data_IF_287339737607
#
_entry.id   IF_287339737607
#
_cell.length_a   1.000
_cell.length_b   1.000
_cell.length_c   1.000
_cell.angle_alpha   90.00
_cell.angle_beta   90.00
_cell.angle_gamma   90.00
#
_symmetry.space_group_name_H-M   'P 1'
#
loop_
_entity.id
_entity.type
_entity.pdbx_description
1 polymer ?
#
# COMPACT_ATOMS: atom_id res chain seq x y z
N UNK A 1 13.32 -57.17 -30.12
CA UNK A 1 13.20 -57.43 -28.45
C UNK A 1 13.67 -55.61 -28.44
N UNK A 2 12.26 -55.14 -28.05
CA UNK A 2 12.57 -53.41 -27.50
C UNK A 2 13.11 -53.48 -26.51
N UNK A 3 14.09 -52.99 -25.77
CA UNK A 3 14.38 -52.94 -24.38
C UNK A 3 14.27 -51.40 -23.86
N UNK A 4 13.39 -50.77 -22.89
CA UNK A 4 12.86 -49.58 -22.63
C UNK A 4 13.87 -49.39 -21.69
N UNK A 5 14.54 -48.18 -21.91
CA UNK A 5 15.01 -47.40 -20.63
C UNK A 5 14.53 -46.53 -20.10
N UNK A 6 13.75 -47.17 -18.94
CA UNK A 6 13.02 -46.34 -17.86
C UNK A 6 14.02 -44.89 -17.20
N UNK A 7 13.28 -43.52 -17.69
CA UNK A 7 13.49 -42.53 -16.96
C UNK A 7 12.68 -42.43 -15.62
N UNK A 8 13.44 -42.90 -14.34
CA UNK A 8 13.06 -42.55 -13.00
C UNK A 8 13.53 -41.22 -12.49
N UNK A 9 12.11 -40.62 -11.75
CA UNK A 9 13.01 -39.43 -10.77
C UNK A 9 13.77 -38.12 -11.12
N UNK A 10 12.71 -37.49 -11.81
CA UNK A 10 13.22 -35.85 -11.25
C UNK A 10 12.20 -35.07 -10.78
N UNK A 11 11.22 -35.38 -11.10
CA UNK A 11 9.96 -35.13 -10.35
C UNK A 11 9.59 -34.82 -9.21
N UNK A 12 9.68 -35.91 -8.21
CA UNK A 12 9.36 -35.83 -6.78
C UNK A 12 10.50 -35.16 -6.00
N UNK A 13 11.87 -35.15 -6.45
CA UNK A 13 12.45 -34.17 -5.36
C UNK A 13 11.75 -32.37 -4.92
N UNK A 14 11.49 -31.98 -5.87
CA UNK A 14 10.72 -30.66 -5.99
C UNK A 14 9.94 -30.79 -4.54
N UNK A 15 8.65 -31.56 -4.74
CA UNK A 15 7.61 -31.73 -3.85
C UNK A 15 8.39 -32.14 -2.61
N UNK A 16 9.42 -32.93 -2.85
CA UNK A 16 9.74 -32.96 -1.27
C UNK A 16 10.17 -32.54 -0.79
N UNK A 17 11.48 -31.85 -1.46
CA UNK A 17 12.34 -30.39 -0.81
C UNK A 17 11.30 -29.40 -0.13
N UNK A 18 10.09 -29.15 -1.06
CA UNK A 18 8.98 -28.08 -0.29
C UNK A 18 8.39 -28.89 0.88
N UNK A 19 7.81 -29.69 1.40
CA UNK A 19 7.24 -30.24 2.19
C UNK A 19 8.56 -30.68 3.39
N UNK A 20 9.73 -30.90 3.24
CA UNK A 20 11.08 -30.90 3.80
C UNK A 20 10.89 -29.22 4.40
N UNK A 21 10.98 -28.14 3.15
CA UNK A 21 11.12 -26.80 3.59
C UNK A 21 9.86 -26.66 5.04
N UNK A 22 8.43 -27.05 4.40
CA UNK A 22 7.47 -26.81 5.39
C UNK A 22 7.30 -27.14 6.84
N UNK A 23 7.66 -28.77 6.73
CA UNK A 23 7.91 -29.33 7.99
C UNK A 23 9.33 -28.35 8.85
N UNK A 24 10.43 -27.37 8.39
CA UNK A 24 11.13 -26.89 8.95
C UNK A 24 10.86 -25.61 9.54
N UNK A 25 9.48 -24.95 9.02
CA UNK A 25 8.91 -23.85 9.87
C UNK A 25 7.50 -24.27 10.95
N UNK A 26 7.37 -25.46 10.85
CA UNK A 26 6.11 -25.66 11.52
C UNK A 26 6.60 -26.29 13.01
N UNK A 27 8.25 -26.30 13.38
CA UNK A 27 8.49 -27.00 14.67
C UNK A 27 8.78 -25.68 15.43
N UNK A 28 9.27 -25.01 15.33
CA UNK A 28 9.16 -23.18 16.59
C UNK A 28 8.49 -22.74 16.77
N UNK A 29 7.44 -22.62 17.91
CA UNK A 29 7.45 -21.46 18.26
C UNK A 29 7.83 -20.23 18.85
N UNK A 30 7.77 -18.76 18.02
CA UNK A 30 8.99 -17.93 18.89
C UNK A 30 8.05 -17.33 20.42
N UNK A 31 9.09 -17.83 21.51
CA UNK A 31 8.72 -17.62 22.71
C UNK A 31 9.09 -15.82 23.01
N UNK A 32 9.01 -15.25 24.52
CA UNK A 32 9.34 -14.41 25.01
C UNK A 32 10.82 -13.62 24.77
N UNK A 33 11.79 -15.22 25.07
CA UNK A 33 13.23 -14.57 24.42
C UNK A 33 13.33 -14.59 23.27
N UNK A 34 12.70 -14.48 22.34
CA UNK A 34 12.68 -14.36 20.80
C UNK A 34 12.48 -12.83 20.37
N UNK A 35 12.12 -12.12 21.39
CA UNK A 35 11.45 -10.95 20.64
C UNK A 35 12.87 -9.85 20.77
N UNK A 36 13.80 -9.87 21.20
CA UNK A 36 15.23 -9.30 21.68
C UNK A 36 15.42 -9.44 20.20
N UNK A 37 15.57 -10.00 18.99
CA UNK A 37 16.08 -10.43 17.98
C UNK A 37 14.97 -9.69 16.53
N UNK A 38 13.97 -8.53 16.86
CA UNK A 38 13.31 -8.36 16.22
C UNK A 38 13.09 -7.08 16.58
N UNK A 39 13.20 -5.96 15.51
CA UNK A 39 13.42 -4.43 15.72
C UNK A 39 12.49 -3.75 15.06
N UNK A 40 11.77 -2.90 15.36
CA UNK A 40 10.40 -1.94 14.76
C UNK A 40 10.91 -1.18 13.57
N UNK A 41 10.27 -1.77 12.46
CA UNK A 41 10.76 -1.33 11.15
C UNK A 41 10.05 -0.15 10.77
N UNK A 42 8.63 -0.44 10.88
CA UNK A 42 7.59 -0.03 10.69
C UNK A 42 6.25 0.04 10.97
N UNK A 43 4.94 0.74 10.82
CA UNK A 43 3.50 -0.04 10.78
C UNK A 43 2.68 0.87 10.12
N UNK A 44 1.65 0.16 9.70
CA UNK A 44 0.53 0.45 8.92
C UNK A 44 -1.01 0.94 10.13
N UNK A 45 -1.78 0.67 9.27
CA UNK A 45 -3.23 1.04 10.90
C UNK A 45 -3.62 -0.40 10.65
N UNK A 46 -3.09 -1.45 10.53
CA UNK A 46 -3.79 -2.71 10.49
C UNK A 46 -2.54 -3.55 11.38
N UNK A 47 -1.55 -3.08 10.57
CA UNK A 47 -0.39 -4.52 10.90
C UNK A 47 1.09 -3.95 11.59
N UNK A 48 2.00 -4.33 12.39
CA UNK A 48 3.41 -3.82 12.90
C UNK A 48 4.00 -4.83 11.90
N UNK A 49 5.46 -4.23 11.37
CA UNK A 49 6.52 -5.45 11.13
C UNK A 49 7.59 -4.55 11.58
N UNK A 50 8.14 -5.99 12.16
CA UNK A 50 9.29 -5.81 12.55
C UNK A 50 10.55 -6.49 11.92
N UNK A 51 11.83 -5.52 11.87
CA UNK A 51 12.76 -6.91 11.19
C UNK A 51 13.88 -8.09 12.02
N UNK A 52 13.99 -9.29 11.55
CA UNK A 52 15.58 -9.44 12.22
C UNK A 52 16.18 -9.26 12.21
N UNK A 53 17.74 -9.16 12.97
CA UNK A 53 18.56 -8.21 13.81
C UNK A 53 19.50 -9.45 14.66
N UNK A 54 18.70 -10.69 14.91
CA UNK A 54 19.99 -12.11 15.08
C UNK A 54 20.40 -12.50 13.93
N UNK A 55 20.71 -13.35 14.54
CA UNK A 55 21.82 -14.76 13.25
C UNK A 55 21.00 -16.12 13.22
N UNK A 56 19.81 -16.36 13.52
CA UNK A 56 19.28 -17.61 13.21
C UNK A 56 19.11 -17.34 11.93
N UNK A 57 19.58 -18.23 10.65
CA UNK A 57 19.61 -18.40 9.33
C UNK A 57 18.74 -18.23 8.34
N UNK A 58 17.71 -19.31 9.23
CA UNK A 58 16.16 -19.30 8.75
C UNK A 58 15.65 -17.74 9.16
N UNK A 59 15.47 -16.50 9.80
CA UNK A 59 15.24 -15.70 9.70
C UNK A 59 15.80 -14.25 9.51
N UNK A 60 17.05 -14.31 9.02
CA UNK A 60 18.20 -13.75 8.36
C UNK A 60 17.39 -13.15 6.85
N UNK A 61 17.59 -11.94 7.23
CA UNK A 61 16.87 -10.83 5.55
C UNK A 61 15.19 -11.25 5.46
N UNK A 62 14.26 -11.59 6.97
CA UNK A 62 12.95 -11.47 6.80
C UNK A 62 12.37 -10.33 7.85
N UNK A 63 11.23 -9.86 8.02
CA UNK A 63 10.35 -9.46 8.92
C UNK A 63 9.21 -10.13 9.17
N UNK A 64 8.83 -9.78 10.40
CA UNK A 64 7.21 -10.25 10.95
C UNK A 64 6.48 -9.22 10.65
N UNK A 65 5.17 -9.50 10.33
CA UNK A 65 3.97 -8.86 9.97
C UNK A 65 3.30 -9.33 11.03
N UNK A 66 2.46 -8.25 12.05
CA UNK A 66 1.65 -8.76 13.47
C UNK A 66 0.75 -7.88 13.42
N UNK A 67 -0.37 -8.29 13.21
CA UNK A 67 -1.25 -7.98 13.09
C UNK A 67 -1.93 -7.11 14.62
N UNK A 68 -2.27 -5.78 14.22
CA UNK A 68 -3.03 -4.75 15.38
C UNK A 68 -4.85 -4.72 15.63
N UNK A 69 -5.16 -4.74 16.98
CA UNK A 69 -6.40 -4.21 17.48
C UNK A 69 -6.25 -3.26 17.76
N UNK A 70 -7.53 -2.35 17.86
CA UNK A 70 -8.07 -1.31 18.65
C UNK A 70 -7.74 -1.10 19.83
N UNK A 71 -7.32 0.44 20.38
CA UNK A 71 -6.62 0.43 21.71
C UNK A 71 -8.19 0.04 22.74
N UNK A 72 -9.43 0.62 22.09
CA UNK A 72 -9.99 1.47 22.84
C UNK A 72 -11.45 -0.26 22.36
N UNK A 73 -11.64 -0.94 22.23
CA UNK A 73 -12.80 -1.64 21.49
C UNK A 73 -12.46 -3.00 21.91
N UNK A 74 -13.41 -4.09 22.35
CA UNK A 74 -13.68 -5.28 22.45
C UNK A 74 -14.02 -6.36 21.47
N UNK A 75 -12.90 -6.22 20.51
CA UNK A 75 -13.17 -7.06 19.05
C UNK A 75 -11.74 -8.35 19.77
N UNK A 76 -11.49 -8.72 21.01
CA UNK A 76 -11.20 -9.80 21.33
C UNK A 76 -12.19 -11.04 21.27
N UNK A 77 -12.78 -11.10 19.99
CA UNK A 77 -13.68 -12.43 19.79
C UNK A 77 -13.15 -13.41 18.99
N UNK A 78 -12.64 -14.53 19.72
CA UNK A 78 -12.06 -15.73 19.26
C UNK A 78 -13.20 -16.74 18.86
N UNK A 79 -14.67 -15.88 18.22
CA UNK A 79 -15.88 -17.10 17.91
C UNK A 79 -15.98 -16.19 16.82
N UNK A 80 -15.72 -15.49 15.84
CA UNK A 80 -16.49 -14.53 14.71
C UNK A 80 -15.73 -15.83 13.97
N UNK A 81 -16.00 -16.45 12.55
CA UNK A 81 -15.88 -16.65 11.22
C UNK A 81 -15.08 -15.54 10.44
N UNK A 82 -13.79 -15.99 10.35
CA UNK A 82 -12.64 -15.36 9.80
C UNK A 82 -13.07 -14.46 8.64
N UNK A 83 -14.47 -14.26 8.00
CA UNK A 83 -15.16 -13.76 7.13
C UNK A 83 -16.63 -13.49 7.56
N UNK A 84 -17.04 -12.13 7.22
CA UNK A 84 -17.88 -12.06 7.56
C UNK A 84 -19.22 -12.85 6.28
N UNK A 85 -20.61 -13.42 6.70
CA UNK A 85 -21.42 -14.21 5.90
C UNK A 85 -21.58 -13.25 4.19
N UNK A 86 -21.64 -12.10 4.03
CA UNK A 86 -21.37 -12.09 2.78
C UNK A 86 -19.62 -11.84 1.90
N UNK A 87 -18.89 -11.35 2.91
CA UNK A 87 -17.56 -11.92 2.44
C UNK A 87 -17.56 -13.42 1.62
N UNK A 88 -17.54 -14.49 2.91
CA UNK A 88 -18.07 -15.64 2.55
C UNK A 88 -18.62 -15.65 0.85
N UNK A 89 -19.27 -15.04 0.81
CA UNK A 89 -20.15 -15.05 -0.59
C UNK A 89 -19.10 -14.62 -1.82
N UNK A 90 -18.83 -13.13 -1.59
CA UNK A 90 -17.80 -12.61 -2.64
C UNK A 90 -16.71 -13.21 -2.75
N UNK A 91 -16.25 -14.12 -1.49
CA UNK A 91 -14.76 -14.50 -1.76
C UNK A 91 -14.86 -16.40 -1.97
N UNK A 92 -16.01 -17.09 -2.66
CA UNK A 92 -16.53 -18.16 -2.07
C UNK A 92 -15.93 -19.10 -3.42
N UNK A 93 -15.72 -18.39 -4.67
CA UNK A 93 -14.83 -18.30 -5.86
C UNK A 93 -13.84 -18.73 -5.83
N UNK A 94 -12.70 -18.38 -5.12
CA UNK A 94 -11.66 -19.03 -4.54
C UNK A 94 -11.19 -19.89 -3.27
N UNK A 95 -11.18 -21.09 -3.69
CA UNK A 95 -10.52 -21.92 -3.20
C UNK A 95 -9.72 -21.89 -1.61
N UNK A 96 -10.36 -22.56 -0.88
CA UNK A 96 -9.60 -22.13 0.87
C UNK A 96 -10.02 -20.82 1.83
N UNK A 97 -10.10 -19.74 0.72
CA UNK A 97 -10.45 -18.69 1.57
C UNK A 97 -11.87 -18.73 2.52
N UNK A 98 -12.75 -19.06 2.15
CA UNK A 98 -13.63 -19.41 3.01
C UNK A 98 -13.57 -20.11 3.92
N UNK A 99 -12.70 -21.24 3.85
CA UNK A 99 -12.89 -22.05 5.09
C UNK A 99 -11.83 -21.71 5.98
N UNK A 100 -11.07 -20.48 5.70
CA UNK A 100 -9.63 -20.33 6.35
C UNK A 100 -10.10 -20.23 7.53
N UNK A 101 -9.68 -20.77 8.97
CA UNK A 101 -9.67 -20.39 10.25
C UNK A 101 -9.58 -19.06 11.22
N UNK A 102 -8.53 -18.54 10.37
CA UNK A 102 -8.49 -17.08 11.02
C UNK A 102 -8.68 -16.10 10.13
N UNK A 103 -8.46 -15.05 10.40
CA UNK A 103 -8.55 -13.91 8.83
C UNK A 103 -6.97 -13.81 8.49
N UNK A 104 -5.89 -13.89 9.11
CA UNK A 104 -4.37 -13.75 8.67
C UNK A 104 -4.50 -14.58 7.56
N UNK A 105 -5.14 -16.21 7.86
CA UNK A 105 -4.82 -17.00 6.69
C UNK A 105 -5.88 -17.22 5.80
N UNK A 106 -6.83 -16.51 5.91
CA UNK A 106 -7.56 -15.68 5.16
C UNK A 106 -7.05 -14.46 3.66
N UNK A 107 -6.59 -13.70 4.63
CA UNK A 107 -5.60 -12.51 3.92
C UNK A 107 -4.17 -13.30 3.07
N UNK A 108 -3.97 -14.19 3.53
CA UNK A 108 -2.34 -14.85 3.15
C UNK A 108 -2.89 -15.38 1.31
N UNK A 109 -4.39 -16.53 1.72
CA UNK A 109 -4.89 -17.61 0.32
C UNK A 109 -5.22 -16.34 -0.47
N UNK A 110 -5.83 -14.75 -0.19
CA UNK A 110 -5.97 -13.76 -0.58
C UNK A 110 -4.66 -13.18 -1.50
N UNK A 111 -4.11 -13.16 -0.75
CA UNK A 111 -2.39 -12.43 -1.81
C UNK A 111 -1.96 -13.86 -2.65
N UNK A 112 -1.94 -14.73 -2.08
CA UNK A 112 -1.38 -16.29 -2.63
C UNK A 112 -2.52 -16.64 -4.17
N UNK A 113 -4.09 -16.22 -3.58
CA UNK A 113 -4.93 -16.75 -4.79
C UNK A 113 -5.36 -15.58 -6.28
N UNK A 114 -5.36 -14.42 -5.46
CA UNK A 114 -6.29 -12.83 -5.91
C UNK A 114 -4.80 -12.43 -6.23
N UNK A 115 -3.64 -12.30 -5.52
CA UNK A 115 -2.96 -11.22 -6.02
C UNK A 115 -1.82 -11.35 -6.81
N UNK A 116 -0.86 -12.67 -6.73
CA UNK A 116 -0.32 -13.37 -7.35
C UNK A 116 -0.29 -14.18 -8.67
N UNK A 117 -1.76 -14.30 -9.03
CA UNK A 117 -2.21 -14.31 -10.41
C UNK A 117 -2.01 -12.98 -11.19
N UNK A 118 -2.38 -11.61 -10.61
CA UNK A 118 -2.35 -10.62 -10.90
C UNK A 118 -1.08 -9.78 -11.12
N UNK A 119 -0.17 -10.20 -10.44
CA UNK A 119 0.93 -9.31 -10.43
C UNK A 119 2.53 -9.88 -10.45
N UNK A 120 1.88 -11.28 -10.62
CA UNK A 120 3.22 -12.13 -11.07
C UNK A 120 3.63 -12.86 -9.86
N UNK A 121 3.71 -13.77 -9.92
CA UNK A 121 4.27 -14.45 -8.44
C UNK A 121 5.57 -14.02 -7.92
N UNK A 122 6.78 -14.01 -8.75
CA UNK A 122 8.39 -13.52 -9.18
C UNK A 122 8.20 -12.28 -8.26
N UNK A 123 7.08 -11.41 -8.13
CA UNK A 123 6.98 -10.05 -7.56
C UNK A 123 6.28 -10.17 -6.27
N UNK A 124 5.73 -10.83 -5.55
CA UNK A 124 4.54 -11.16 -4.94
C UNK A 124 5.09 -12.52 -3.57
N UNK A 125 5.77 -12.25 -2.20
CA UNK A 125 5.77 -12.73 -1.09
C UNK A 125 4.83 -12.56 -0.46
N UNK A 126 4.10 -14.02 -0.45
CA UNK A 126 2.60 -14.32 -0.18
C UNK A 126 3.05 -14.38 1.66
N UNK A 127 4.48 -14.57 2.15
CA UNK A 127 4.75 -14.77 3.53
C UNK A 127 4.48 -16.21 4.21
N UNK A 128 4.79 -16.79 5.34
CA UNK A 128 4.27 -17.86 5.46
C UNK A 128 4.19 -17.94 7.09
N UNK A 129 3.14 -18.60 7.75
CA UNK A 129 3.15 -18.56 9.04
C UNK A 129 3.63 -19.04 10.07
N UNK A 130 4.24 -18.09 10.96
CA UNK A 130 5.07 -18.69 12.24
C UNK A 130 4.77 -18.17 13.36
N UNK A 131 4.36 -19.84 14.53
CA UNK A 131 3.32 -19.85 15.75
C UNK A 131 4.34 -18.93 16.49
N UNK A 132 3.76 -17.89 17.19
CA UNK A 132 4.07 -17.53 18.41
C UNK A 132 3.30 -17.54 19.62
N UNK A 133 4.49 -17.86 20.98
CA UNK A 133 3.50 -17.63 22.33
C UNK A 133 2.81 -16.19 22.28
N UNK A 134 1.89 -16.01 23.12
CA UNK A 134 1.55 -14.69 23.86
C UNK A 134 2.54 -13.75 24.63
N UNK A 135 3.41 -14.41 25.17
CA UNK A 135 4.51 -14.10 25.99
C UNK A 135 5.29 -13.11 24.47
N UNK A 136 5.69 -13.67 23.75
CA UNK A 136 6.34 -13.04 22.48
C UNK A 136 5.85 -11.72 22.09
N UNK A 137 4.35 -11.63 21.89
CA UNK A 137 3.59 -10.59 21.45
C UNK A 137 3.58 -9.59 22.62
N UNK A 138 3.36 -9.59 23.80
CA UNK A 138 3.45 -8.98 24.81
C UNK A 138 4.85 -8.04 25.03
N UNK A 139 6.02 -9.44 24.70
CA UNK A 139 7.19 -8.69 25.10
C UNK A 139 6.81 -7.49 23.58
N UNK A 140 7.24 -8.22 22.77
CA UNK A 140 6.99 -7.25 21.04
C UNK A 140 6.47 -5.66 21.71
N UNK A 141 5.37 -5.75 21.87
CA UNK A 141 4.57 -4.58 22.43
C UNK A 141 5.26 -3.36 23.16
N UNK A 142 5.91 -3.63 24.75
CA UNK A 142 6.51 -3.48 24.88
C UNK A 142 7.56 -2.76 25.03
N UNK A 143 8.03 -4.07 23.51
CA UNK A 143 9.67 -2.88 23.48
C UNK A 143 9.54 -2.21 22.51
N UNK A 144 8.61 -2.14 21.30
CA UNK A 144 8.17 -1.40 20.21
C UNK A 144 7.62 0.07 20.63
N UNK A 145 7.21 0.40 22.16
CA UNK A 145 5.93 1.15 22.41
C UNK A 145 6.52 2.57 22.00
N UNK A 146 7.83 2.70 22.81
CA UNK A 146 8.76 4.03 22.30
C UNK A 146 9.20 4.50 21.17
N UNK A 147 9.18 3.54 20.48
CA UNK A 147 9.73 3.53 19.10
C UNK A 147 8.75 3.65 17.90
N UNK A 148 7.03 3.63 18.35
CA UNK A 148 6.28 4.11 17.76
C UNK A 148 6.17 5.48 17.87
N UNK A 149 5.19 6.21 16.36
CA UNK A 149 4.41 7.44 16.73
C UNK A 149 3.13 7.30 18.00
N UNK A 150 3.20 8.23 18.79
CA UNK A 150 2.34 8.51 19.47
C UNK A 150 0.61 7.88 19.13
N UNK A 151 0.08 8.89 18.12
CA UNK A 151 -1.18 8.58 17.65
C UNK A 151 -1.50 7.08 17.00
N UNK A 152 -0.67 6.37 16.21
CA UNK A 152 0.07 4.83 16.36
C UNK A 152 -1.14 3.98 17.36
N UNK A 153 0.26 4.63 18.94
CA UNK A 153 -0.13 4.05 20.18
C UNK A 153 -1.81 4.30 20.58
N UNK A 154 -1.90 5.55 20.47
CA UNK A 154 -3.38 5.71 20.89
C UNK A 154 -4.16 4.42 20.42
N UNK A 155 -4.09 4.74 19.00
CA UNK A 155 -5.34 4.23 17.59
C UNK A 155 -5.02 2.32 18.36
N UNK A 156 -4.07 1.46 18.34
CA UNK A 156 -3.98 0.47 18.24
C UNK A 156 -2.80 -0.34 18.90
N UNK A 157 -2.95 -1.43 19.37
CA UNK A 157 -1.58 -2.01 20.07
C UNK A 157 -1.75 -3.76 18.92
N UNK A 158 -0.54 -4.19 19.12
CA UNK A 158 -0.10 -5.84 19.11
C UNK A 158 -1.77 -6.63 19.60
N UNK A 159 -1.96 -7.54 19.01
CA UNK A 159 -2.89 -8.63 19.12
C UNK A 159 -2.48 -9.44 19.99
N UNK A 160 -3.13 -9.42 21.51
CA UNK A 160 -2.20 -11.07 21.91
C UNK A 160 -2.75 -12.26 21.83
N UNK A 161 -4.08 -12.21 21.22
CA UNK A 161 -4.77 -13.44 21.39
C UNK A 161 -4.08 -14.44 19.80
N UNK A 162 -3.58 -13.23 18.91
CA UNK A 162 -3.31 -14.31 17.77
C UNK A 162 -1.81 -15.47 18.28
N UNK A 163 -1.81 -16.76 17.69
CA UNK A 163 -1.00 -18.00 17.67
C UNK A 163 0.09 -18.03 16.45
N UNK A 164 -0.42 -17.39 15.83
CA UNK A 164 0.57 -17.14 14.87
C UNK A 164 0.39 -15.53 13.66
N UNK A 165 1.87 -15.48 13.53
CA UNK A 165 2.64 -14.19 12.23
C UNK A 165 2.92 -14.30 11.33
N UNK A 166 2.89 -13.47 10.05
CA UNK A 166 3.39 -14.07 9.04
C UNK A 166 4.72 -13.54 8.43
N UNK A 167 5.76 -14.57 8.63
CA UNK A 167 6.84 -14.37 8.26
C UNK A 167 7.21 -13.87 6.49
N UNK A 168 7.91 -12.74 6.27
CA UNK A 168 7.79 -11.82 4.90
C UNK A 168 9.33 -11.47 4.41
N UNK A 169 10.03 -12.01 2.79
CA UNK A 169 11.05 -11.22 2.95
C UNK A 169 11.53 -9.75 3.24
N UNK A 170 12.67 -9.26 3.52
CA UNK A 170 12.92 -7.86 3.89
C UNK A 170 12.93 -7.49 2.61
N UNK A 171 12.00 -7.00 2.01
CA UNK A 171 12.20 -6.09 1.09
C UNK A 171 13.01 -4.94 0.77
N UNK A 172 13.88 -4.35 2.01
CA UNK A 172 14.45 -3.53 2.16
C UNK A 172 15.87 -3.83 1.91
N UNK A 173 16.10 -5.37 1.89
CA UNK A 173 17.79 -5.65 2.04
C UNK A 173 17.59 -6.56 0.61
N UNK A 174 18.76 -6.58 -0.23
CA UNK A 174 19.50 -7.75 -1.26
C UNK A 174 19.77 -9.05 -0.38
N UNK A 175 19.65 -10.03 -1.11
CA UNK A 175 19.63 -11.39 -0.15
C UNK A 175 21.11 -11.54 -0.46
N UNK A 176 22.36 -11.40 1.09
CA UNK A 176 23.56 -11.54 1.13
C UNK A 176 24.59 -11.54 -0.30
N UNK A 177 25.33 -10.56 -0.62
CA UNK A 177 26.20 -11.01 -1.58
C UNK A 177 27.15 -11.44 -0.62
N UNK A 178 28.45 -11.71 -1.28
CA UNK A 178 29.32 -12.74 -1.37
C UNK A 178 30.40 -11.82 -0.65
N UNK A 179 30.11 -10.65 -0.53
CA UNK A 179 31.17 -9.30 -0.70
C UNK A 179 30.89 -8.88 0.77
N UNK A 180 31.29 -8.45 2.11
CA UNK A 180 31.66 -7.51 3.05
C UNK A 180 31.28 -6.24 2.53
N UNK A 181 31.56 -5.70 1.42
CA UNK A 181 31.62 -4.28 1.08
C UNK A 181 30.11 -3.93 0.43
N UNK A 182 29.22 -4.62 0.23
CA UNK A 182 28.12 -4.46 -1.20
C UNK A 182 26.97 -3.93 -0.05
N UNK A 183 26.61 -2.65 -0.43
CA UNK A 183 25.50 -2.09 0.10
C UNK A 183 23.86 -1.93 -0.62
N UNK A 184 23.25 -1.88 0.34
CA UNK A 184 21.62 -2.47 -0.45
C UNK A 184 20.81 -0.92 -0.54
N UNK A 185 20.34 -0.68 -1.72
CA UNK A 185 19.35 0.97 -1.71
C UNK A 185 17.89 0.59 -1.93
N UNK A 186 17.04 0.47 -1.26
CA UNK A 186 15.71 0.24 -1.53
C UNK A 186 14.70 1.25 -1.87
N UNK A 187 13.94 1.36 -2.96
CA UNK A 187 12.98 2.60 -2.84
C UNK A 187 11.61 2.06 -2.76
N UNK A 188 11.02 2.91 -2.07
CA UNK A 188 9.63 2.54 -1.60
C UNK A 188 8.45 3.45 -2.31
N UNK A 189 7.72 3.07 -3.74
CA UNK A 189 6.48 3.74 -4.20
C UNK A 189 5.52 3.17 -3.58
N UNK A 190 4.38 4.48 -3.67
CA UNK A 190 3.06 3.94 -3.34
C UNK A 190 2.40 4.79 -4.48
N UNK A 191 2.31 3.86 -5.58
CA UNK A 191 2.09 5.06 -6.88
C UNK A 191 0.93 5.32 -7.05
N UNK A 192 -0.57 5.09 -6.55
CA UNK A 192 -1.93 5.20 -6.37
C UNK A 192 -1.81 5.15 -7.75
N UNK A 193 -3.35 6.17 -8.18
CA UNK A 193 -4.11 5.43 -9.61
C UNK A 193 -4.05 6.26 -10.88
N UNK A 194 -3.04 5.77 -11.29
CA UNK A 194 -2.60 6.14 -12.67
C UNK A 194 -3.65 5.87 -13.95
N UNK A 195 -4.68 5.89 -13.65
CA UNK A 195 -5.97 6.24 -14.28
C UNK A 195 -6.73 7.26 -14.65
N UNK A 196 -7.86 7.64 -15.43
CA UNK A 196 -8.82 8.68 -15.34
C UNK A 196 -10.52 7.18 -15.52
N UNK A 197 -11.03 7.76 -14.85
CA UNK A 197 -12.33 6.61 -14.48
C UNK A 197 -13.34 7.11 -16.13
N UNK A 198 -13.59 6.01 -16.54
CA UNK A 198 -14.60 6.41 -17.84
C UNK A 198 -15.90 5.61 -17.74
N UNK A 199 -15.78 5.49 -16.76
CA UNK A 199 -17.98 4.76 -16.14
C UNK A 199 -18.52 6.08 -16.51
N UNK A 200 -19.56 5.13 -17.19
CA UNK A 200 -20.89 5.69 -17.52
C UNK A 200 -21.86 6.44 -16.01
N UNK A 201 -21.61 5.20 -15.44
CA UNK A 201 -21.93 5.72 -13.89
C UNK A 201 -21.95 6.99 -13.17
N UNK A 202 -20.62 7.85 -13.43
CA UNK A 202 -20.32 8.71 -12.72
C UNK A 202 -21.59 10.00 -13.27
N UNK A 203 -21.98 10.86 -12.19
CA UNK A 203 -23.10 11.74 -12.08
C UNK A 203 -22.48 12.97 -13.25
N UNK A 204 -23.38 13.35 -13.57
CA UNK A 204 -22.90 14.74 -14.36
C UNK A 204 -22.12 16.10 -13.95
N UNK A 205 -22.31 16.18 -12.34
CA UNK A 205 -22.13 16.95 -11.55
C UNK A 205 -21.17 16.73 -10.72
N UNK A 206 -20.29 15.59 -11.14
CA UNK A 206 -19.09 14.83 -11.23
C UNK A 206 -18.04 14.60 -12.36
N UNK A 207 -18.25 15.15 -13.58
CA UNK A 207 -18.01 14.90 -14.89
C UNK A 207 -16.36 15.10 -14.63
N UNK A 208 -15.88 16.30 -13.69
CA UNK A 208 -14.73 16.29 -13.41
C UNK A 208 -13.74 14.98 -13.78
N UNK A 209 -13.99 13.98 -12.92
CA UNK A 209 -13.55 12.65 -12.69
C UNK A 209 -12.86 12.00 -13.90
N UNK A 210 -14.05 12.22 -14.77
CA UNK A 210 -13.18 11.79 -15.94
C UNK A 210 -12.03 12.71 -16.41
N UNK A 211 -11.23 13.90 -15.79
CA UNK A 211 -10.90 14.56 -16.70
C UNK A 211 -9.12 14.75 -16.11
N UNK A 212 -9.88 14.94 -14.27
CA UNK A 212 -8.37 15.17 -13.40
C UNK A 212 -8.34 14.20 -12.72
N UNK A 213 -7.23 13.44 -12.68
CA UNK A 213 -6.76 12.34 -11.43
C UNK A 213 -7.51 12.54 -9.46
N UNK A 214 -8.31 11.41 -9.47
CA UNK A 214 -8.46 11.45 -8.03
C UNK A 214 -6.87 11.42 -6.84
N UNK A 215 -5.82 11.91 -7.29
CA UNK A 215 -4.60 11.91 -6.72
C UNK A 215 -4.44 13.63 -6.99
N UNK A 216 -4.66 13.82 -7.36
CA UNK A 216 -4.94 15.37 -7.55
C UNK A 216 -5.95 16.15 -7.01
N UNK A 217 -7.33 15.80 -7.20
CA UNK A 217 -8.29 16.01 -6.59
C UNK A 217 -8.22 16.04 -5.09
N UNK A 218 -7.87 14.52 -5.00
CA UNK A 218 -7.66 14.35 -3.00
C UNK A 218 -6.38 15.13 -2.48
N UNK A 219 -5.58 15.66 -3.50
CA UNK A 219 -4.56 16.70 -2.45
C UNK A 219 -5.15 17.98 -2.23
N UNK A 220 -6.25 18.55 -2.85
CA UNK A 220 -6.60 19.81 -2.93
C UNK A 220 -7.25 19.47 -1.10
N UNK A 221 -7.84 18.55 -1.27
CA UNK A 221 -8.89 18.15 0.16
C UNK A 221 -7.84 17.52 1.43
N UNK A 222 -7.04 17.27 1.19
CA UNK A 222 -5.79 17.05 1.95
C UNK A 222 -5.11 17.93 2.65
N UNK A 223 -4.87 18.87 1.87
CA UNK A 223 -4.28 20.18 1.74
C UNK A 223 -5.24 20.88 2.97
N UNK A 224 -6.45 21.30 2.33
CA UNK A 224 -7.44 21.81 3.49
C UNK A 224 -7.78 21.39 4.73
N UNK A 225 -7.71 19.95 4.94
CA UNK A 225 -7.77 19.17 6.06
C UNK A 225 -6.17 19.18 6.94
N UNK A 226 -5.63 19.90 6.71
CA UNK A 226 -3.99 20.43 6.87
C UNK A 226 -3.30 18.50 7.43
N UNK A 227 -3.80 17.35 6.42
CA UNK A 227 -3.18 16.54 6.33
C UNK A 227 -1.59 16.61 5.39
N UNK A 228 -1.40 17.19 4.75
CA UNK A 228 -0.18 17.62 4.05
C UNK A 228 -0.06 19.04 4.15
N UNK A 229 1.42 19.72 4.58
CA UNK A 229 1.80 21.10 4.53
C UNK A 229 1.87 21.86 2.95
N UNK A 230 1.87 20.99 1.78
CA UNK A 230 1.93 21.37 0.67
C UNK A 230 1.50 20.69 -0.67
N UNK A 231 0.95 20.91 -1.55
CA UNK A 231 0.24 20.00 -2.41
C UNK A 231 1.70 19.44 -3.40
N UNK A 232 1.37 18.15 -4.01
CA UNK A 232 2.77 17.37 -4.48
C UNK A 232 2.63 17.50 -5.82
N UNK A 233 3.48 17.72 -6.35
CA UNK A 233 3.57 17.72 -7.82
C UNK A 233 3.68 16.36 -8.82
N UNK A 234 3.43 15.23 -7.91
CA UNK A 234 3.35 14.18 -8.65
C UNK A 234 2.13 13.93 -9.18
N UNK A 235 2.21 13.28 -10.18
CA UNK A 235 1.55 12.47 -11.38
C UNK A 235 1.31 11.05 -11.63
N UNK A 236 0.48 10.28 -10.54
CA UNK A 236 0.13 9.15 -11.27
C UNK A 236 -0.14 8.68 -12.62
N UNK A 237 -0.56 9.57 -13.53
CA UNK A 237 -0.54 9.12 -14.88
C UNK A 237 0.66 9.30 -15.34
N UNK A 238 1.75 10.42 -15.14
CA UNK A 238 3.05 10.26 -15.44
C UNK A 238 3.75 9.11 -15.52
N UNK A 239 3.65 8.77 -14.10
CA UNK A 239 4.38 7.41 -13.53
C UNK A 239 3.60 5.41 -14.31
N UNK A 240 2.61 6.09 -14.94
CA UNK A 240 1.93 4.91 -15.38
C UNK A 240 1.66 5.30 -16.76
N UNK A 241 2.45 6.06 -17.15
CA UNK A 241 2.45 6.53 -18.87
C UNK A 241 2.83 5.63 -20.45
N UNK A 242 3.23 4.58 -19.69
CA UNK A 242 4.60 4.00 -21.38
C UNK A 242 5.51 5.05 -20.94
N UNK A 243 6.04 6.38 -20.66
CA UNK A 243 7.07 7.62 -21.32
C UNK A 243 7.70 7.68 -20.54
N UNK A 244 9.20 6.72 -20.57
CA UNK A 244 10.40 7.80 -20.01
C UNK A 244 10.47 8.79 -19.29
N UNK A 245 10.02 9.63 -20.29
CA UNK A 245 10.44 11.20 -19.81
C UNK A 245 9.09 11.55 -18.87
N UNK A 246 8.42 11.15 -18.76
CA UNK A 246 7.25 11.40 -17.73
C UNK A 246 7.24 10.57 -16.60
N UNK A 247 7.70 9.62 -16.79
CA UNK A 247 8.06 8.58 -15.41
C UNK A 247 9.24 9.07 -14.94
N UNK A 248 10.22 9.50 -15.37
CA UNK A 248 11.45 10.61 -14.45
C UNK A 248 10.90 11.69 -14.16
N UNK A 249 9.91 12.24 -14.86
CA UNK A 249 9.31 13.95 -14.06
C UNK A 249 8.40 13.28 -12.89
N UNK A 250 7.82 12.11 -12.75
CA UNK A 250 7.40 11.26 -11.71
C UNK A 250 7.76 11.32 -10.62
N UNK A 251 9.20 10.57 -11.10
CA UNK A 251 10.07 10.45 -9.85
C UNK A 251 10.76 11.42 -9.15
N UNK A 252 10.94 12.43 -9.96
CA UNK A 252 11.77 13.79 -9.42
C UNK A 252 10.84 14.08 -8.82
N UNK A 253 9.09 14.57 -8.56
CA UNK A 253 8.20 14.81 -8.63
C UNK A 253 7.73 14.26 -6.68
N UNK A 254 8.21 12.59 -6.88
CA UNK A 254 8.10 11.97 -5.55
C UNK A 254 9.82 12.54 -4.44
N UNK A 255 10.63 12.58 -5.24
CA UNK A 255 12.15 13.43 -4.65
C UNK A 255 11.37 14.50 -4.01
N UNK A 256 10.91 15.82 -4.62
CA UNK A 256 10.58 17.24 -4.09
C UNK A 256 9.51 16.71 -3.45
N UNK A 257 8.36 16.00 -3.25
CA UNK A 257 7.23 16.06 -2.30
C UNK A 257 7.06 14.60 -1.88
N UNK A 258 6.98 14.12 -1.46
CA UNK A 258 7.24 12.52 -0.58
C UNK A 258 6.17 12.23 -0.49
N UNK A 259 5.48 12.96 0.45
CA UNK A 259 4.71 12.67 1.37
C UNK A 259 4.98 11.10 1.57
N UNK A 260 3.60 10.25 2.04
CA UNK A 260 3.85 8.58 2.17
C UNK A 260 3.79 7.75 0.60
N UNK A 261 4.26 8.74 -0.61
CA UNK A 261 4.37 7.84 -1.78
C UNK A 261 5.73 7.89 -2.07
N UNK A 262 6.64 7.98 -1.29
CA UNK A 262 8.44 7.59 -1.38
C UNK A 262 8.87 7.64 -0.33
N UNK A 263 9.63 6.19 -0.27
CA UNK A 263 10.78 6.37 0.55
C UNK A 263 11.97 5.52 0.27
N UNK A 264 12.90 6.23 0.85
CA UNK A 264 14.55 5.25 0.52
C UNK A 264 14.90 5.05 1.12
N UNK A 265 15.54 3.84 1.81
CA UNK A 265 16.03 2.59 2.52
C UNK A 265 17.45 2.80 2.00
N UNK A 266 18.67 2.62 2.92
CA UNK A 266 19.92 2.18 2.90
C UNK A 266 20.00 0.81 3.96
N UNK A 267 20.52 -0.15 3.49
CA UNK A 267 20.84 -1.50 4.15
C UNK A 267 19.56 -1.55 4.85
N UNK A 268 18.12 -0.99 4.92
CA UNK A 268 17.12 -1.45 5.31
C UNK A 268 16.49 -0.12 6.58
N UNK A 269 17.53 0.73 6.29
CA UNK A 269 17.42 1.61 7.47
C UNK A 269 16.91 2.84 6.46
N UNK A 270 16.10 3.32 6.85
CA UNK A 270 15.17 4.42 6.26
C UNK A 270 16.14 5.72 6.57
N UNK A 271 16.31 6.23 4.76
CA UNK A 271 17.45 7.56 4.97
C UNK A 271 16.50 8.60 4.31
N UNK A 272 15.08 7.82 3.90
CA UNK A 272 14.34 9.51 3.06
C UNK A 272 13.05 8.80 3.06
N UNK A 273 12.30 9.67 3.53
CA UNK A 273 10.59 9.82 3.01
C UNK A 273 9.67 9.62 4.40
N UNK A 274 10.09 10.16 5.39
CA UNK A 274 9.68 9.41 6.99
C UNK A 274 8.66 10.98 7.40
N UNK A 275 7.47 10.05 8.16
CA UNK A 275 6.23 10.86 8.42
C UNK A 275 5.00 11.63 7.92
N UNK A 276 4.93 11.79 6.78
CA UNK A 276 3.69 13.06 6.35
C UNK A 276 2.69 12.30 5.78
N UNK A 277 1.76 10.96 6.03
CA UNK A 277 1.10 10.70 4.55
C UNK A 277 -0.27 10.00 5.12
N UNK A 278 -1.29 10.75 4.92
CA UNK A 278 -2.66 9.33 5.48
C UNK A 278 -2.92 8.50 4.44
N UNK A 279 -3.15 7.31 3.95
CA UNK A 279 -3.77 6.08 3.13
C UNK A 279 -4.24 6.42 2.01
N UNK A 280 -4.13 5.80 0.73
CA UNK A 280 -4.82 6.00 -0.28
C UNK A 280 -4.41 4.96 -1.37
N UNK A 281 -5.57 4.44 -1.90
CA UNK A 281 -5.68 2.88 -2.27
C UNK A 281 -6.37 2.91 -4.08
N UNK A 282 -6.34 1.89 -4.68
CA UNK A 282 -7.11 0.94 -5.88
C UNK A 282 -6.56 0.91 -6.63
N UNK A 283 -7.04 -0.04 -8.08
CA UNK A 283 -6.95 -0.19 -9.17
C UNK A 283 -7.12 -1.81 -9.81
N UNK A 284 -7.54 -2.90 -10.58
CA UNK A 284 -9.60 -2.91 -10.96
C UNK A 284 -10.53 -1.50 -11.01
N UNK A 285 -10.60 -0.91 -11.51
CA UNK A 285 -11.99 0.07 -11.07
C UNK A 285 -12.65 0.22 -12.80
N UNK A 286 -13.21 -0.25 -13.66
CA UNK A 286 -14.46 -0.26 -14.41
C UNK A 286 -15.80 1.04 -14.68
N UNK A 287 -15.78 0.28 -13.43
CA UNK A 287 -17.33 1.11 -12.99
C UNK A 287 -17.31 2.45 -11.94
N UNK A 288 -16.31 2.65 -11.65
CA UNK A 288 -16.06 3.67 -10.43
C UNK A 288 -16.58 3.29 -9.46
N UNK A 289 -16.23 4.13 -8.04
CA UNK A 289 -17.21 3.84 -6.99
C UNK A 289 -18.93 4.73 -6.84
N UNK A 290 -19.04 5.62 -7.61
CA UNK A 290 -20.42 6.09 -7.87
C UNK A 290 -21.29 5.01 -8.77
N UNK A 291 -20.53 3.45 -9.21
CA UNK A 291 -21.45 2.60 -10.03
C UNK A 291 -21.07 1.19 -8.77
N UNK A 292 -19.95 1.35 -7.88
CA UNK A 292 -19.80 0.14 -7.42
C UNK A 292 -20.63 -0.21 -6.30
N UNK A 293 -20.83 1.30 -5.81
CA UNK A 293 -21.87 1.34 -4.50
C UNK A 293 -23.29 0.89 -5.03
N UNK A 294 -24.03 0.98 -5.77
CA UNK A 294 -25.21 0.47 -6.07
C UNK A 294 -25.31 -0.96 -6.16
N UNK A 295 -24.28 -2.24 -6.97
CA UNK A 295 -24.20 -3.25 -6.72
C UNK A 295 -23.80 -3.78 -4.99
N UNK A 296 -23.23 -3.12 -4.63
CA UNK A 296 -23.36 -3.15 -2.97
C UNK A 296 -24.48 -3.28 -2.50
N UNK A 297 -25.41 -2.07 -2.03
CA UNK A 297 -26.56 -2.40 -1.57
C UNK A 297 -27.53 -3.31 -1.65
N UNK A 298 -27.20 -3.61 -2.56
CA UNK A 298 -28.16 -5.31 -3.29
C UNK A 298 -27.39 -6.11 -3.22
N UNK A 299 -26.67 -6.51 -2.44
CA UNK A 299 -26.11 -7.41 -2.24
C UNK A 299 -25.91 -7.55 -0.30
N UNK A 300 -25.73 -6.64 0.32
CA UNK A 300 -26.30 -6.54 1.60
C UNK A 300 -27.60 -6.46 1.75
N UNK A 301 -28.52 -6.48 0.59
CA UNK A 301 -30.15 -7.05 0.62
C UNK A 301 -30.47 -5.95 1.66
N UNK A 302 -29.37 -4.41 1.35
CA UNK A 302 -30.19 -2.83 1.77
C UNK A 302 -30.58 -2.23 0.52
N UNK A 303 -31.86 -1.06 1.02
CA UNK A 303 -32.36 -0.45 0.01
C UNK A 303 -31.04 0.58 -0.39
N UNK A 304 -30.84 1.02 -1.44
CA UNK A 304 -29.70 1.97 -1.98
C UNK A 304 -29.91 3.41 -1.75
N UNK A 305 -29.43 3.55 -0.63
CA UNK A 305 -29.71 4.71 0.25
C UNK A 305 -29.10 5.99 -0.83
N UNK A 306 -27.99 5.82 -2.46
CA UNK A 306 -27.78 6.61 -3.00
C UNK A 306 -28.92 6.67 -4.19
N UNK A 307 -29.59 5.81 -4.18
CA UNK A 307 -31.06 6.63 -5.31
C UNK A 307 -31.79 7.37 -4.15
N UNK A 308 -32.16 6.59 -2.69
CA UNK A 308 -33.21 7.67 -1.97
C UNK A 308 -32.40 8.84 -1.35
N UNK A 309 -31.43 9.39 -1.75
CA UNK A 309 -31.50 10.58 -1.36
C UNK A 309 -31.09 11.90 -2.80
N UNK A 310 -31.67 11.17 -3.85
CA UNK A 310 -31.50 11.63 -5.11
C UNK A 310 -33.02 11.26 -5.50
N UNK A 311 -33.95 11.59 -4.82
CA UNK A 311 -35.62 11.48 -5.17
C UNK A 311 -36.21 12.79 -5.76
N UNK A 312 -36.09 13.35 -6.62
CA UNK A 312 -36.26 14.57 -7.75
C UNK A 312 -35.75 13.73 -8.47
N UNK A 313 -36.47 12.69 -9.69
CA UNK A 313 -37.41 12.67 -10.88
C UNK A 313 -36.33 12.68 -12.07
N UNK A 314 -34.76 12.76 -11.62
CA UNK A 314 -33.74 12.85 -13.13
C UNK A 314 -32.94 11.62 -12.95
N UNK A 315 -32.54 10.69 -11.98
CA UNK A 315 -31.28 9.85 -11.89
C UNK A 315 -31.85 8.44 -11.92
N UNK A 316 -33.06 8.04 -11.94
CA UNK A 316 -33.25 6.58 -11.18
C UNK A 316 -32.78 5.52 -12.63
N UNK A 317 -33.28 6.52 -13.51
CA UNK A 317 -32.77 5.50 -15.03
C UNK A 317 -31.44 5.15 -15.06
N UNK A 318 -30.71 5.97 -14.95
CA UNK A 318 -28.99 5.92 -14.79
C UNK A 318 -28.38 4.59 -14.58
N UNK A 319 -29.45 4.32 -13.05
CA UNK A 319 -28.81 2.94 -12.32
C UNK A 319 -29.16 1.79 -12.22
N UNK A 320 -30.38 1.81 -13.17
CA UNK A 320 -31.85 0.71 -13.34
C UNK A 320 -31.07 -0.10 -13.66
N UNK A 321 -29.95 -0.33 -14.57
CA UNK A 321 -29.36 -1.48 -15.42
C UNK A 321 -28.66 -2.10 -14.12
N UNK A 322 -27.69 -1.62 -13.40
CA UNK A 322 -26.96 -2.13 -12.25
C UNK A 322 -27.84 -2.84 -11.20
N UNK A 323 -29.30 -2.29 -11.15
CA UNK A 323 -30.01 -2.94 -9.63
C UNK A 323 -30.82 -3.93 -10.81
N UNK A 324 -31.30 -4.07 -12.54
CA UNK A 324 -31.58 -5.28 -12.97
C UNK A 324 -30.80 -6.16 -13.10
N UNK A 325 -29.62 -5.75 -12.62
CA UNK A 325 -28.53 -6.87 -12.97
C UNK A 325 -28.90 -8.49 -12.15
N UNK A 326 -27.73 -9.58 -13.14
CA UNK A 326 -27.91 -10.68 -12.38
C UNK A 326 -27.11 -10.80 -10.20
N UNK A 327 -27.35 -11.21 -9.41
CA UNK A 327 -26.45 -11.09 -8.01
C UNK A 327 -25.08 -11.72 -8.41
N UNK A 328 -24.60 -12.20 -9.21
CA UNK A 328 -23.41 -13.00 -9.59
C UNK A 328 -22.71 -11.72 -10.29
N UNK A 329 -23.20 -11.07 -11.52
CA UNK A 329 -22.89 -10.22 -11.81
C UNK A 329 -22.20 -9.11 -10.86
N UNK A 330 -23.23 -8.10 -9.73
CA UNK A 330 -23.15 -7.22 -9.11
C UNK A 330 -22.05 -7.83 -8.09
N UNK A 331 -22.21 -9.12 -7.60
CA UNK A 331 -21.01 -9.60 -6.90
C UNK A 331 -19.90 -9.52 -7.64
N UNK A 332 -19.34 -9.94 -8.70
CA UNK A 332 -18.50 -9.62 -9.62
C UNK A 332 -17.92 -8.62 -9.63
N UNK A 333 -19.11 -7.12 -9.59
CA UNK A 333 -17.95 -5.95 -9.90
C UNK A 333 -17.63 -4.84 -8.39
N UNK A 334 -18.61 -5.90 -7.38
CA UNK A 334 -17.95 -5.41 -5.98
C UNK A 334 -16.48 -6.26 -5.82
N UNK A 335 -16.75 -7.35 -6.27
CA UNK A 335 -15.65 -7.94 -5.95
C UNK A 335 -14.22 -7.45 -6.78
N UNK A 336 -14.11 -7.21 -7.76
CA UNK A 336 -13.43 -6.51 -8.76
C UNK A 336 -12.78 -5.31 -8.27
N UNK A 337 -13.76 -4.17 -7.28
CA UNK A 337 -13.86 -2.91 -6.85
C UNK A 337 -12.62 -3.44 -5.68
N UNK A 338 -12.65 -4.32 -4.79
CA UNK A 338 -12.23 -4.27 -3.71
C UNK A 338 -10.85 -5.17 -4.01
N UNK A 339 -10.98 -5.93 -4.82
CA UNK A 339 -9.55 -6.16 -5.45
C UNK A 339 -8.53 -5.30 -5.80
N UNK A 340 -9.40 -4.65 -6.62
CA UNK A 340 -9.06 -3.17 -7.21
C UNK A 340 -8.16 -2.35 -6.12
N UNK A 341 -9.39 -1.82 -4.50
CA UNK A 341 -8.97 -1.17 -4.13
C UNK A 341 -7.20 -1.53 -3.40
N UNK A 342 -7.28 -2.36 -3.19
CA UNK A 342 -5.75 -3.45 -2.86
C UNK A 342 -4.88 -2.95 -3.60
N UNK A 343 -5.06 -2.72 -5.26
CA UNK A 343 -3.90 -2.33 -5.83
C UNK A 343 -3.31 -0.62 -6.50
N UNK A 344 -4.12 0.04 -5.48
CA UNK A 344 -3.34 1.61 -5.44
C UNK A 344 -3.52 1.74 -3.96
N UNK A 345 -3.39 1.06 -3.28
CA UNK A 345 -3.11 0.71 -1.94
C UNK A 345 -1.73 0.20 -1.46
N UNK A 346 -1.33 -0.71 -2.61
CA UNK A 346 -0.43 -1.45 -2.78
C UNK A 346 0.80 -0.59 -2.70
N UNK A 347 2.42 -0.75 -2.00
CA UNK A 347 3.55 -0.29 -2.28
C UNK A 347 4.49 -1.36 -3.19
N UNK A 348 5.29 -0.20 -4.03
CA UNK A 348 5.75 -1.38 -5.06
C UNK A 348 7.80 -0.92 -4.14
N UNK A 349 8.30 -1.62 -3.58
CA UNK A 349 9.78 -1.82 -3.40
C UNK A 349 10.43 -2.36 -4.58
N UNK A 350 11.63 -1.61 -4.59
CA UNK A 350 13.01 -1.62 -5.93
C UNK A 350 14.31 -1.66 -5.06
N UNK A 351 14.51 -2.99 -5.08
CA UNK A 351 16.10 -2.77 -4.14
C UNK A 351 17.28 -2.92 -5.31
N UNK A 352 17.91 -1.86 -5.17
CA UNK A 352 19.30 -2.15 -5.79
C UNK A 352 20.55 -2.50 -5.28
N UNK A 353 20.98 -3.49 -5.68
CA UNK A 353 22.47 -3.61 -4.64
C UNK A 353 23.91 -3.36 -5.74
N UNK A 354 24.64 -2.94 -4.70
CA UNK A 354 25.74 -2.50 -5.25
C UNK A 354 27.05 -3.55 -5.88
N UNK A 355 27.50 -3.27 -6.85
CA UNK A 355 28.80 -4.05 -7.30
C UNK A 355 29.81 -3.53 -8.11
N UNK A 356 30.55 -3.35 -6.87
CA UNK A 356 31.47 -2.74 -7.32
C UNK A 356 31.81 -1.70 -8.43
N UNK A 357 32.85 -1.80 -9.01
CA UNK A 357 32.98 -0.81 -10.48
C UNK A 357 32.05 -1.09 -11.97
N UNK A 358 30.99 -2.20 -11.67
CA UNK A 358 30.17 -2.36 -13.04
C UNK A 358 28.93 -1.48 -12.93
N UNK A 359 28.72 -0.99 -13.94
CA UNK A 359 27.72 0.13 -14.49
C UNK A 359 26.41 -0.66 -14.18
N UNK A 360 25.99 -2.08 -14.13
CA UNK A 360 24.36 -2.25 -13.90
C UNK A 360 24.24 -3.29 -12.46
N UNK A 361 24.04 -2.36 -11.79
CA UNK A 361 23.64 -3.16 -10.54
C UNK A 361 22.37 -4.16 -10.82
N UNK A 362 22.42 -5.14 -10.05
CA UNK A 362 21.12 -6.14 -9.84
C UNK A 362 20.26 -5.22 -9.42
N UNK A 363 18.60 -5.66 -9.57
CA UNK A 363 17.79 -5.53 -9.03
C UNK A 363 16.64 -6.01 -8.56
N UNK A 364 15.75 -6.34 -8.08
CA UNK A 364 14.76 -6.76 -7.32
C UNK A 364 13.69 -5.86 -6.96
N UNK A 365 12.18 -6.25 -7.97
CA UNK A 365 10.91 -6.04 -7.70
C UNK A 365 10.03 -6.46 -6.81
N UNK A 366 9.34 -5.87 -5.77
CA UNK A 366 8.32 -6.60 -4.95
C UNK A 366 7.37 -6.10 -4.78
N UNK A 367 5.75 -6.53 -4.73
CA UNK A 367 5.09 -5.99 -4.44
C UNK A 367 3.94 -6.07 -2.18
N UNK A 368 4.28 -4.91 -1.51
CA UNK A 368 3.93 -5.25 -0.97
C UNK A 368 2.54 -4.48 -0.60
N UNK A 369 2.18 -4.27 1.38
CA UNK A 369 0.94 -3.87 1.43
C UNK A 369 -0.19 -4.39 0.44
N UNK A 370 -0.72 -5.77 0.20
CA UNK A 370 -1.57 -6.30 -0.45
C UNK A 370 -2.71 -6.88 0.05
N UNK A 371 -3.36 -6.16 1.57
CA UNK A 371 -4.09 -6.91 2.37
C UNK A 371 -5.38 -6.74 1.73
N UNK A 372 -6.39 -7.78 1.81
CA UNK A 372 -8.05 -8.07 1.59
C UNK A 372 -8.58 -6.83 1.95
N UNK A 373 -9.23 -5.79 1.24
CA UNK A 373 -10.04 -4.64 2.08
C UNK A 373 -11.15 -5.56 2.24
N UNK A 374 -11.85 -4.81 3.65
CA UNK A 374 -13.19 -5.20 4.16
C UNK A 374 -14.34 -4.88 3.55
N UNK A 375 -15.22 -5.67 3.39
CA UNK A 375 -16.99 -5.48 2.15
C UNK A 375 -16.91 -4.06 3.01
N UNK A 376 -17.17 -3.97 4.33
CA UNK A 376 -17.89 -2.85 4.52
C UNK A 376 -17.13 -1.45 4.65
N UNK A 377 -16.34 -1.52 3.52
CA UNK A 377 -15.25 -0.24 3.48
C UNK A 377 -16.24 0.74 1.65
N UNK A 378 -17.36 -0.53 1.45
CA UNK A 378 -17.71 0.12 -0.05
C UNK A 378 -18.03 1.91 0.69
N UNK A 379 -19.21 2.19 1.56
CA UNK A 379 -19.93 3.05 2.26
C UNK A 379 -18.72 3.79 2.42
N UNK A 380 -17.95 3.75 3.11
CA UNK A 380 -16.46 4.71 3.25
C UNK A 380 -15.62 5.45 2.01
N UNK A 381 -15.81 4.49 1.12
CA UNK A 381 -14.78 4.74 -0.10
C UNK A 381 -15.76 5.64 -1.01
N UNK A 382 -17.04 5.24 -1.06
CA UNK A 382 -18.28 6.15 -1.60
C UNK A 382 -18.20 7.61 -1.05
N UNK A 383 -18.97 7.76 0.45
CA UNK A 383 -18.44 8.82 1.27
C UNK A 383 -17.28 9.69 0.82
N UNK A 384 -16.52 9.01 1.23
CA UNK A 384 -14.94 9.87 0.93
C UNK A 384 -14.67 10.58 -0.95
N UNK A 385 -15.24 9.64 -1.64
CA UNK A 385 -14.85 10.23 -3.41
C UNK A 385 -15.96 11.67 -3.03
N UNK A 386 -17.42 11.09 -2.85
CA UNK A 386 -17.98 12.36 -2.89
C UNK A 386 -17.71 14.13 -2.64
N UNK A 387 -16.69 13.70 -0.94
CA UNK A 387 -16.46 14.87 -0.33
C UNK A 387 -15.25 15.14 -1.20
N UNK A 388 -14.26 14.17 -1.63
CA UNK A 388 -13.53 14.71 -2.76
C UNK A 388 -13.41 15.93 -3.78
N UNK A 389 -14.61 14.67 -4.53
CA UNK A 389 -14.97 15.84 -5.78
C UNK A 389 -15.68 17.17 -5.61
N UNK A 390 -16.91 16.82 -4.45
CA UNK A 390 -17.52 18.30 -4.24
C UNK A 390 -16.88 19.21 -3.44
N UNK A 391 -15.33 18.91 -2.95
CA UNK A 391 -14.44 19.58 -2.18
C UNK A 391 -13.90 20.21 -4.27
N UNK A 392 -13.16 19.54 -4.82
CA UNK A 392 -12.55 20.15 -5.53
C UNK A 392 -13.29 20.99 -6.75
N UNK A 393 -14.52 20.61 -7.13
CA UNK A 393 -15.58 21.74 -7.80
C UNK A 393 -15.89 22.75 -7.65
N UNK A 394 -16.03 22.42 -5.99
CA UNK A 394 -16.11 23.97 -5.01
C UNK A 394 -15.40 24.79 -5.40
N UNK A 395 -13.92 24.68 -5.27
CA UNK A 395 -13.05 25.38 -5.52
C UNK A 395 -12.11 25.94 -7.10
N UNK A 396 -13.05 25.09 -7.68
CA UNK A 396 -12.14 25.00 -9.54
C UNK A 396 -13.59 26.46 -9.45
N UNK A 397 -14.56 26.08 -9.09
CA UNK A 397 -16.26 27.46 -9.44
C UNK A 397 -15.29 28.35 -8.74
N UNK A 398 -15.16 28.46 -7.80
CA UNK A 398 -14.51 30.14 -6.82
C UNK A 398 -13.29 30.66 -7.04
N UNK A 399 -12.39 30.02 -8.58
CA UNK A 399 -11.17 30.01 -8.93
C UNK A 399 -11.66 30.78 -10.73
N UNK A 400 -12.76 30.61 -11.24
CA UNK A 400 -13.83 31.12 -12.20
C UNK A 400 -14.31 32.46 -12.03
N UNK A 401 -14.93 32.32 -10.95
CA UNK A 401 -15.44 33.64 -10.06
C UNK A 401 -14.84 34.63 -9.70
N UNK A 402 -13.67 34.27 -9.06
CA UNK A 402 -12.43 35.33 -9.20
C UNK A 402 -11.25 35.38 -10.13
N UNK A 403 -12.13 35.52 -11.06
CA UNK A 403 -10.78 35.75 -12.49
C UNK A 403 -10.42 37.44 -12.86
N UNK A 404 -11.40 38.35 -11.38
CA UNK A 404 -10.98 39.29 -11.60
C UNK A 404 -9.67 40.20 -10.42
N UNK A 405 -9.49 38.92 -9.94
CA UNK A 405 -8.60 39.05 -8.61
C UNK A 405 -7.07 37.75 -8.89
N UNK A 406 -6.41 38.23 -9.91
CA UNK A 406 -5.28 37.12 -10.11
C UNK A 406 -4.53 37.13 -8.61
N UNK A 407 -3.93 36.21 -8.17
CA UNK A 407 -3.16 35.93 -6.87
C UNK A 407 -4.03 36.02 -5.54
N UNK A 408 -4.62 34.86 -4.70
CA UNK A 408 -5.04 34.41 -3.72
C UNK A 408 -4.92 33.19 -3.37
N UNK A 409 -3.73 32.35 -3.30
CA UNK A 409 -3.12 31.33 -2.46
C UNK A 409 -2.05 31.92 -1.68
N UNK A 410 -1.00 32.94 -2.00
CA UNK A 410 -0.04 33.47 -0.79
C UNK A 410 -0.74 33.59 0.60
N UNK A 411 -2.37 34.62 0.56
CA UNK A 411 -2.63 35.24 1.32
C UNK A 411 -2.94 34.19 2.62
N UNK A 412 -2.65 32.89 2.44
CA UNK A 412 -2.82 32.09 3.77
C UNK A 412 -1.46 32.21 4.42
N UNK A 413 -0.43 32.39 3.52
CA UNK A 413 1.23 32.21 4.32
C UNK A 413 1.53 33.42 4.63
N UNK A 414 0.88 34.81 5.13
CA UNK A 414 1.17 35.78 5.82
C UNK A 414 0.60 36.73 7.26
N UNK A 415 -0.45 35.65 7.68
CA UNK A 415 -1.54 35.50 9.03
C UNK A 415 -1.03 34.48 10.09
N UNK A 416 0.36 34.60 10.19
CA UNK A 416 1.04 34.01 11.32
C UNK A 416 2.56 35.19 11.93
N UNK A 417 2.35 36.57 12.24
CA UNK A 417 3.34 37.46 12.84
C UNK A 417 3.28 36.56 14.21
N UNK A 418 3.86 36.27 15.21
CA UNK A 418 3.85 36.39 16.49
C UNK A 418 4.97 35.38 17.07
N UNK A 419 6.49 35.33 16.09
CA UNK A 419 7.44 34.56 16.92
C UNK A 419 8.01 35.78 18.03
N UNK A 420 8.28 35.35 19.38
CA UNK A 420 9.02 36.54 20.44
C UNK A 420 10.65 36.05 19.84
N UNK A 421 10.99 37.26 19.94
CA UNK A 421 12.58 37.41 19.91
C UNK A 421 13.21 36.66 20.93
N UNK A 422 14.84 35.94 20.62
CA UNK A 422 15.80 35.79 20.85
C UNK A 422 16.11 34.38 21.18
N UNK A 423 17.23 34.03 20.09
CA UNK A 423 18.28 33.38 20.11
C UNK A 423 19.31 33.73 19.24
N UNK A 424 20.85 33.89 19.93
CA UNK A 424 21.67 34.59 19.55
C UNK A 424 22.34 33.68 17.99
N UNK A 425 23.01 34.89 17.33
CA UNK A 425 23.56 34.76 16.25
C UNK A 425 24.80 33.55 16.32
N UNK A 426 25.00 32.68 15.50
CA UNK A 426 26.20 31.89 15.46
C UNK A 426 26.62 32.38 13.69
N UNK A 427 27.32 32.94 13.40
CA UNK A 427 28.29 33.34 12.46
C UNK A 427 28.65 32.03 11.83
N UNK A 428 28.78 32.47 10.50
CA UNK A 428 29.44 31.49 9.47
C UNK A 428 28.90 29.69 9.08
N UNK A 429 28.30 29.81 8.58
CA UNK A 429 28.19 28.22 7.68
C UNK A 429 28.00 29.04 6.26
N UNK A 430 28.75 29.20 5.01
CA UNK A 430 28.89 29.54 4.00
C UNK A 430 27.46 28.90 3.19
N UNK A 431 26.95 29.92 2.15
CA UNK A 431 25.90 29.67 1.54
C UNK A 431 26.52 29.25 0.53
N UNK A 432 27.38 27.99 -0.21
CA UNK A 432 27.12 27.22 -1.45
C UNK A 432 27.20 25.66 -1.46
N UNK A 433 26.09 25.16 -1.34
CA UNK A 433 25.75 23.63 -2.22
C UNK A 433 24.16 23.63 -2.87
N UNK A 434 25.20 24.39 -3.81
CA UNK A 434 24.35 24.68 -5.46
C UNK A 434 24.94 22.96 -5.54
N UNK A 435 23.70 22.00 -5.68
CA UNK A 435 24.46 20.74 -6.38
C UNK A 435 24.06 20.74 -7.84
N UNK A 436 25.42 21.80 -8.43
CA UNK A 436 25.55 21.72 -9.81
C UNK A 436 25.42 20.44 -10.50
N UNK A 437 24.63 19.85 -11.14
CA UNK A 437 24.86 18.64 -11.76
C UNK A 437 25.34 18.88 -13.08
N UNK A 438 25.91 20.05 -13.36
CA UNK A 438 26.42 19.96 -14.88
C UNK A 438 27.72 20.12 -15.24
N UNK A 439 28.64 19.98 -14.28
CA UNK A 439 30.06 19.25 -14.49
C UNK A 439 30.94 18.16 -14.55
N UNK A 440 31.90 17.88 -15.34
CA UNK A 440 32.79 16.44 -15.56
C UNK A 440 33.18 15.79 -14.24
N UNK A 441 33.12 14.43 -13.99
CA UNK A 441 33.50 13.88 -12.28
C UNK A 441 32.37 12.39 -12.18
N UNK A 442 33.55 11.63 -12.34
CA UNK A 442 33.03 10.04 -12.37
C UNK A 442 32.33 9.59 -10.84
N UNK A 443 31.20 10.11 -10.86
CA UNK A 443 30.32 8.99 -9.77
C UNK A 443 28.57 9.86 -10.34
N UNK A 444 28.16 9.00 -11.20
CA UNK A 444 26.75 9.14 -11.98
C UNK A 444 26.02 7.98 -11.15
N UNK A 445 24.99 7.90 -9.94
CA UNK A 445 23.89 7.14 -10.18
C UNK A 445 23.01 7.28 -11.14
N UNK A 446 23.57 6.04 -11.99
CA UNK A 446 23.17 5.95 -13.36
C UNK A 446 21.37 6.01 -13.17
N UNK A 447 20.39 6.90 -14.08
CA UNK A 447 18.92 6.47 -13.57
C UNK A 447 18.48 5.53 -14.55
N UNK A 448 19.33 5.39 -15.46
CA UNK A 448 19.07 4.43 -16.51
C UNK A 448 18.02 3.32 -15.95
N UNK A 449 18.64 2.80 -15.50
CA UNK A 449 18.35 1.29 -14.62
C UNK A 449 16.82 1.12 -14.20
N UNK A 450 16.00 2.51 -13.72
CA UNK A 450 14.67 2.36 -13.45
C UNK A 450 13.42 2.55 -14.53
N UNK A 451 13.89 2.44 -16.04
CA UNK A 451 13.54 2.44 -16.87
C UNK A 451 13.23 1.14 -17.32
N UNK A 452 13.73 0.21 -17.15
CA UNK A 452 13.28 -1.14 -17.41
C UNK A 452 12.17 -2.06 -16.46
N UNK A 453 12.09 -1.15 -15.46
CA UNK A 453 11.48 -2.15 -14.14
C UNK A 453 9.85 -1.97 -14.52
N UNK A 454 9.34 -1.07 -14.54
CA UNK A 454 8.58 -0.58 -14.72
C UNK A 454 7.69 -0.67 -16.43
N UNK A 455 8.03 -1.38 -17.10
CA UNK A 455 7.80 -1.60 -18.40
C UNK A 455 7.88 -3.71 -18.57
N UNK A 456 7.90 -4.24 -17.86
CA UNK A 456 8.07 -5.64 -18.04
C UNK A 456 6.61 -6.11 -17.24
#
# INVERSE_FOLDING_TARGET
>A
MSGSFSTCGTKDMVGELDEMMDNQWMAAVLGAKDAVEWIYRGEGAANLVLAYCGSAPKFVGKVLRIQKVPANGSECENGHSALTKLECILWGKFEGIVSAPTRETAEQLYVQKVMCPLLGSEHVDAGIHVLVSREFLEAVEKKVLGQRPSWRVDAAKVNPLCDSVLLIADHSKFPHGIFKEDFCISVEIKPKGGFLPVSEFIAEENAVKKKIPRFKMHQLLKLHQGKIRKLSKYDPLDMFSGSKDRVQRAIKSLFLTPQNNFRVFLNGSLAFGGMDGSADIQKLDAIDIEGAIHAYYDIVSQPCMVCREKDGNKLSGRYSSLHSMPRDEKLKIVRDYLISSTAKDLSLMISFRSRGNNLESPYKASFIDLDMKPLKKMEYYYKLDQQIVSFYVKMDINKGKEGKVVASFDFFLSAGSGLPENIPHCENVSEDVVLDLSTHGSNKINFHMFEHTIFL
#
